data_IF_633795399751
#
_entry.id   IF_633795399751
#
_cell.length_a   1.000
_cell.length_b   1.000
_cell.length_c   1.000
_cell.angle_alpha   90.00
_cell.angle_beta   90.00
_cell.angle_gamma   90.00
#
_symmetry.space_group_name_H-M   'P 1'
#
loop_
_entity.id
_entity.type
_entity.pdbx_description
1 polymer ?
#
# COMPACT_ATOMS: atom_id res chain seq x y z
N UNK A 1 29.38 43.08 -39.69
CA UNK A 1 27.95 43.60 -39.59
C UNK A 1 26.69 42.55 -38.93
N UNK A 2 26.26 42.32 -37.77
CA UNK A 2 25.39 41.15 -37.36
C UNK A 2 24.05 41.26 -37.34
N UNK A 3 23.91 40.96 -37.94
CA UNK A 3 22.10 40.32 -37.52
C UNK A 3 21.59 38.86 -37.76
N UNK A 4 21.83 38.12 -36.89
CA UNK A 4 20.97 36.94 -36.33
C UNK A 4 20.70 37.26 -34.85
N UNK A 5 19.23 37.58 -34.78
CA UNK A 5 18.84 37.20 -34.62
C UNK A 5 17.95 36.00 -33.66
N UNK A 6 17.49 36.76 -32.27
CA UNK A 6 16.48 36.20 -31.33
C UNK A 6 15.99 34.35 -31.81
N UNK A 7 16.69 33.86 -31.43
CA UNK A 7 15.71 32.11 -31.44
C UNK A 7 17.07 31.21 -29.70
N UNK A 8 16.71 31.75 -28.46
CA UNK A 8 17.21 30.91 -28.11
C UNK A 8 16.29 31.10 -26.80
N UNK A 9 14.30 31.82 -26.76
CA UNK A 9 13.86 31.40 -25.72
C UNK A 9 12.82 30.78 -26.44
N UNK A 10 12.70 29.53 -27.04
CA UNK A 10 11.35 28.74 -27.20
C UNK A 10 11.52 27.11 -27.41
N UNK A 11 12.16 26.41 -26.75
CA UNK A 11 13.41 25.47 -26.19
C UNK A 11 12.97 24.84 -25.13
N UNK A 12 12.29 26.37 -23.71
CA UNK A 12 11.87 25.43 -22.84
C UNK A 12 10.40 25.49 -22.53
N UNK A 13 9.65 25.58 -23.50
CA UNK A 13 8.04 25.35 -23.12
C UNK A 13 7.59 24.17 -23.47
N UNK A 14 8.07 23.48 -24.26
CA UNK A 14 7.49 22.12 -25.16
C UNK A 14 8.02 20.74 -24.16
N UNK A 15 8.85 20.78 -23.34
CA UNK A 15 8.94 19.71 -21.91
C UNK A 15 7.85 19.39 -20.92
N UNK A 16 7.25 20.65 -20.90
CA UNK A 16 6.27 20.67 -20.14
C UNK A 16 4.75 20.28 -20.13
N UNK A 17 4.19 19.66 -21.76
CA UNK A 17 2.99 18.97 -21.89
C UNK A 17 3.11 17.55 -22.33
N UNK A 18 4.23 16.84 -22.24
CA UNK A 18 4.36 15.53 -22.03
C UNK A 18 3.48 14.53 -21.03
N UNK A 19 3.63 15.52 -19.70
CA UNK A 19 3.53 14.95 -18.89
C UNK A 19 1.62 14.79 -17.83
N UNK A 20 0.85 15.35 -18.82
CA UNK A 20 -0.11 15.74 -19.20
C UNK A 20 -1.55 14.57 -19.83
N UNK A 21 -1.26 13.72 -20.49
CA UNK A 21 -1.83 12.78 -20.97
C UNK A 21 -1.66 11.23 -20.49
N UNK A 22 -1.33 11.28 -19.79
CA UNK A 22 -1.61 9.64 -18.70
C UNK A 22 -3.39 9.84 -17.88
N UNK A 23 -3.98 10.45 -17.86
CA UNK A 23 -4.55 10.73 -17.15
C UNK A 23 -6.39 10.06 -17.95
N UNK A 24 -5.81 8.69 -18.64
CA UNK A 24 -6.71 7.76 -19.16
C UNK A 24 -7.08 6.64 -18.35
N UNK A 25 -8.02 6.68 -17.29
CA UNK A 25 -8.26 5.45 -16.72
C UNK A 25 -7.47 4.82 -15.65
N UNK A 26 -6.97 5.73 -14.19
CA UNK A 26 -6.74 5.38 -13.30
C UNK A 26 -8.38 4.42 -12.52
N UNK A 27 -8.54 3.66 -12.96
CA UNK A 27 -9.38 2.76 -12.21
C UNK A 27 -8.96 2.66 -10.73
N UNK A 28 -9.68 2.85 -10.02
CA UNK A 28 -9.05 2.41 -8.38
C UNK A 28 -8.50 1.05 -7.92
N UNK A 29 -6.84 1.37 -8.20
CA UNK A 29 -5.73 0.56 -8.44
C UNK A 29 -5.17 0.87 -7.38
N UNK A 30 -5.21 -0.25 -6.69
CA UNK A 30 -4.33 0.28 -4.76
C UNK A 30 -2.81 0.78 -5.08
N UNK A 31 -2.50 1.59 -4.88
CA UNK A 31 -1.19 2.51 -5.09
C UNK A 31 -0.18 0.99 -4.81
N UNK A 32 -0.01 0.09 -4.37
CA UNK A 32 0.87 -1.05 -3.72
C UNK A 32 0.52 -1.66 -4.98
N UNK A 33 -0.17 -1.54 -5.79
CA UNK A 33 -0.17 -2.52 -6.51
C UNK A 33 0.96 -2.06 -8.00
N UNK A 34 1.17 -1.18 -7.68
CA UNK A 34 1.94 -0.81 -9.23
C UNK A 34 3.88 -0.71 -8.16
N UNK A 35 5.00 -0.81 -8.59
CA UNK A 35 6.00 -0.48 -8.60
C UNK A 35 6.26 0.85 -7.95
N UNK A 36 6.89 0.99 -6.71
CA UNK A 36 7.54 2.37 -6.64
C UNK A 36 6.99 3.07 -4.98
N UNK A 37 7.27 4.48 -4.46
CA UNK A 37 6.81 4.31 -3.09
C UNK A 37 5.51 5.34 -3.00
N UNK A 38 5.01 4.29 -1.76
CA UNK A 38 3.24 4.99 -1.76
C UNK A 38 3.02 5.50 -0.34
N UNK A 39 2.33 6.25 -0.04
CA UNK A 39 1.95 6.69 1.25
C UNK A 39 0.67 5.75 1.32
N UNK A 40 0.59 4.91 2.48
CA UNK A 40 -0.68 3.46 2.64
C UNK A 40 -1.24 3.49 3.87
N UNK A 41 -2.02 3.56 4.39
CA UNK A 41 -3.13 3.24 5.37
C UNK A 41 -2.54 2.33 6.54
N UNK A 42 -2.40 2.45 7.56
CA UNK A 42 -2.22 0.99 8.24
C UNK A 42 -3.24 0.55 9.26
N UNK A 43 -3.33 -0.57 9.46
CA UNK A 43 -4.78 -1.13 10.38
C UNK A 43 -4.21 -2.31 10.88
N UNK A 44 -4.65 -2.42 12.46
CA UNK A 44 -4.56 -3.80 12.94
C UNK A 44 -5.31 -4.48 12.57
N UNK A 45 -5.07 -5.77 13.14
CA UNK A 45 -6.11 -7.27 12.61
C UNK A 45 -6.24 -7.90 13.68
N UNK A 46 -7.65 -7.94 13.70
CA UNK A 46 -8.19 -8.07 15.05
C UNK A 46 -8.43 -9.37 15.65
N UNK A 47 -8.38 -10.29 14.69
CA UNK A 47 -8.91 -12.10 14.51
C UNK A 47 -7.38 -12.89 14.14
N UNK A 48 -7.66 -13.91 14.63
CA UNK A 48 -6.54 -14.63 14.10
C UNK A 48 -7.88 -15.31 12.92
N UNK A 49 -7.44 -15.24 11.43
CA UNK A 49 -7.74 -15.76 10.02
C UNK A 49 -8.95 -16.68 10.67
N UNK A 50 -10.61 -16.32 10.52
CA UNK A 50 -11.66 -17.38 10.62
C UNK A 50 -11.35 -18.18 9.00
N UNK A 51 -10.71 -19.42 9.44
CA UNK A 51 -10.49 -20.22 8.48
C UNK A 51 -11.57 -20.58 7.56
N UNK A 52 -12.28 -19.73 7.60
CA UNK A 52 -13.74 -20.01 6.41
C UNK A 52 -13.12 -19.38 5.60
N UNK A 53 -12.66 -20.21 4.74
CA UNK A 53 -11.94 -20.03 3.23
C UNK A 53 -13.43 -20.11 2.33
N UNK A 54 -14.48 -18.92 2.29
CA UNK A 54 -15.85 -19.04 1.65
C UNK A 54 -15.29 -19.37 0.25
N UNK A 55 -15.91 -20.11 -0.92
CA UNK A 55 -15.62 -20.33 -2.00
C UNK A 55 -16.00 -19.28 -2.61
N UNK A 56 -16.10 -18.01 -2.87
CA UNK A 56 -16.59 -17.46 -4.37
C UNK A 56 -17.55 -16.27 -3.39
N UNK A 57 -17.65 -15.01 -2.79
CA UNK A 57 -18.65 -14.08 -2.61
C UNK A 57 -19.35 -13.62 -3.60
N UNK A 58 -19.60 -14.08 -4.72
CA UNK A 58 -20.28 -13.15 -6.12
C UNK A 58 -19.73 -11.99 -5.97
N UNK A 59 -20.79 -10.86 -6.23
CA UNK A 59 -20.86 -9.83 -6.94
C UNK A 59 -20.07 -8.95 -5.40
N UNK A 60 -20.18 -9.07 -4.30
CA UNK A 60 -20.56 -8.33 -3.19
C UNK A 60 -19.08 -8.67 -2.50
N UNK A 61 -18.27 -7.70 -2.72
CA UNK A 61 -16.54 -7.79 -1.95
C UNK A 61 -16.73 -7.49 -0.70
N UNK A 62 -17.39 -8.19 0.07
CA UNK A 62 -17.36 -7.87 1.46
C UNK A 62 -18.24 -9.14 2.50
N UNK A 63 -16.95 -9.73 3.57
CA UNK A 63 -17.39 -10.99 3.99
C UNK A 63 -18.17 -10.81 5.06
N UNK A 64 -18.31 -8.83 5.90
CA UNK A 64 -19.29 -8.38 6.53
C UNK A 64 -18.73 -7.04 6.65
N UNK A 65 -19.86 -6.14 7.18
CA UNK A 65 -19.44 -4.72 7.44
C UNK A 65 -17.55 -4.03 7.29
N UNK A 66 -17.50 -4.64 8.34
CA UNK A 66 -16.27 -4.61 8.70
C UNK A 66 -14.57 -5.73 8.37
N UNK A 67 -15.16 -6.51 7.85
CA UNK A 67 -14.18 -8.01 7.18
C UNK A 67 -13.83 -7.49 5.60
N UNK A 68 -12.23 -7.41 5.38
CA UNK A 68 -11.95 -7.34 3.93
C UNK A 68 -11.45 -8.79 3.04
N UNK A 69 -11.19 -8.76 2.00
CA UNK A 69 -10.67 -10.12 1.50
C UNK A 69 -9.09 -9.49 1.08
N UNK A 70 -8.35 -10.98 1.58
CA UNK A 70 -7.21 -10.34 1.32
C UNK A 70 -6.45 -11.84 0.32
N UNK A 71 -5.95 -12.15 -0.64
CA UNK A 71 -5.33 -12.96 -1.33
C UNK A 71 -3.94 -13.71 -1.16
N UNK A 72 -3.95 -14.73 -0.72
CA UNK A 72 -2.76 -15.12 -0.33
C UNK A 72 -2.51 -16.68 -0.56
N UNK A 73 -1.24 -16.59 -1.85
CA UNK A 73 -1.23 -17.10 -2.86
C UNK A 73 -2.25 -17.90 -3.58
N UNK A 74 -3.01 -18.92 -3.39
CA UNK A 74 -4.37 -19.54 -3.81
C UNK A 74 -5.52 -19.28 -3.15
N UNK A 75 -5.60 -18.62 -1.86
CA UNK A 75 -6.55 -18.78 -0.81
C UNK A 75 -6.72 -17.71 -0.66
N UNK A 76 -8.12 -17.38 -0.54
CA UNK A 76 -8.85 -16.35 -0.14
C UNK A 76 -9.38 -15.67 1.41
N UNK A 77 -8.91 -15.42 2.18
CA UNK A 77 -9.12 -15.06 3.66
C UNK A 77 -9.74 -13.90 3.61
N UNK A 78 -10.69 -13.48 4.90
CA UNK A 78 -11.52 -13.18 5.64
C UNK A 78 -10.44 -12.56 6.39
N UNK A 79 -10.22 -11.39 6.86
CA UNK A 79 -9.81 -10.01 7.79
C UNK A 79 -10.54 -8.98 8.35
N UNK A 80 -10.56 -9.80 9.90
CA UNK A 80 -11.20 -8.23 10.33
C UNK A 80 -10.11 -7.11 10.54
N UNK A 81 -10.31 -5.85 10.56
CA UNK A 81 -9.26 -4.83 10.18
C UNK A 81 -9.78 -3.76 11.30
N UNK A 82 -9.27 -3.37 12.39
CA UNK A 82 -9.57 -1.64 13.41
C UNK A 82 -8.03 -0.75 12.72
N UNK A 83 -9.01 0.21 12.26
CA UNK A 83 -8.15 1.21 11.40
C UNK A 83 -9.60 2.15 10.81
N UNK A 84 -8.60 2.90 10.26
CA UNK A 84 -7.50 3.57 10.00
C UNK A 84 -6.41 4.12 11.46
N UNK A 85 -5.27 3.68 11.77
CA UNK A 85 -4.70 3.48 12.90
C UNK A 85 -3.24 4.73 12.38
N UNK A 86 -3.46 4.70 11.31
CA UNK A 86 -1.72 5.69 10.63
C UNK A 86 -1.48 5.54 9.27
N UNK A 87 -0.88 6.34 8.94
CA UNK A 87 0.03 6.28 7.61
C UNK A 87 1.34 5.90 7.59
N UNK A 88 2.07 5.24 6.52
CA UNK A 88 3.72 4.73 6.55
C UNK A 88 3.45 5.24 4.69
N UNK A 89 5.33 5.40 4.67
CA UNK A 89 5.45 5.41 3.37
C UNK A 89 5.72 3.65 3.42
N UNK A 90 5.39 3.18 1.84
CA UNK A 90 5.50 1.59 1.73
C UNK A 90 6.03 1.46 0.10
N UNK A 91 7.05 0.90 0.07
CA UNK A 91 7.61 0.50 -1.58
C UNK A 91 7.28 -0.72 -1.93
N UNK A 92 6.83 -1.04 -2.91
CA UNK A 92 6.77 -1.79 -3.57
C UNK A 92 7.88 -2.45 -4.80
N UNK A 93 8.72 -3.48 -4.68
CA UNK A 93 9.43 -4.10 -4.95
C UNK A 93 9.43 -5.61 -5.22
N UNK A 94 10.07 -6.12 -6.48
CA UNK A 94 9.70 -7.51 -6.35
C UNK A 94 8.89 -8.79 -5.91
N UNK A 95 7.55 -8.49 -6.03
CA UNK A 95 6.71 -9.16 -5.39
C UNK A 95 6.36 -9.08 -3.71
N UNK A 96 7.55 -7.71 -3.11
CA UNK A 96 7.43 -7.27 -1.63
C UNK A 96 7.21 -5.66 -1.83
N UNK A 97 6.37 -5.89 -0.21
CA UNK A 97 6.51 -4.45 0.67
C UNK A 97 7.58 -3.93 1.13
N UNK A 98 8.02 -3.04 1.48
CA UNK A 98 9.34 -2.42 2.31
C UNK A 98 8.78 -1.57 2.73
N UNK A 99 8.58 -1.67 4.55
CA UNK A 99 8.75 -0.03 5.06
C UNK A 99 10.10 0.27 5.42
N UNK A 100 10.45 1.30 5.09
CA UNK A 100 11.96 2.47 5.78
C UNK A 100 11.94 2.11 7.51
N UNK A 101 12.76 2.14 7.84
CA UNK A 101 13.53 1.86 9.11
C UNK A 101 12.66 3.39 9.70
N UNK A 102 13.04 4.57 9.16
CA UNK A 102 12.19 5.65 9.58
C UNK A 102 10.75 5.79 10.32
N UNK A 103 10.04 4.80 9.30
CA UNK A 103 8.66 4.55 9.42
C UNK A 103 8.19 3.54 10.27
N UNK A 104 9.44 2.42 10.85
CA UNK A 104 9.00 0.77 11.62
C UNK A 104 8.49 1.75 13.28
N UNK A 105 9.22 3.03 13.62
CA UNK A 105 8.64 2.88 15.17
C UNK A 105 7.10 4.00 14.66
N UNK A 106 6.63 4.15 14.03
CA UNK A 106 5.61 4.42 13.56
C UNK A 106 4.34 3.57 13.68
N UNK A 107 4.97 1.79 12.96
CA UNK A 107 3.95 0.92 13.14
C UNK A 107 4.29 0.36 14.45
N UNK A 108 5.72 0.28 15.62
CA UNK A 108 5.37 -0.01 17.02
C UNK A 108 4.69 0.51 17.67
N UNK A 109 4.52 1.70 17.38
CA UNK A 109 3.58 3.09 18.47
C UNK A 109 2.41 2.46 18.51
N UNK A 110 1.84 2.05 16.68
CA UNK A 110 0.45 1.65 16.66
C UNK A 110 0.43 0.05 17.10
N UNK A 111 1.06 -0.96 16.69
CA UNK A 111 1.17 -2.17 17.21
C UNK A 111 1.00 -1.80 19.52
N UNK A 112 2.06 -1.32 19.68
CA UNK A 112 1.79 -0.99 20.82
C UNK A 112 0.43 -0.41 21.64
N UNK A 113 -0.38 0.55 20.86
CA UNK A 113 -1.59 1.08 21.17
C UNK A 113 -2.99 0.12 21.09
N UNK A 114 -2.38 -1.16 20.27
CA UNK A 114 -3.57 -1.75 20.02
C UNK A 114 -2.98 -3.64 20.34
N UNK A 115 -2.79 -3.91 21.74
CA UNK A 115 -2.29 -4.76 22.11
C UNK A 115 -2.69 -6.07 21.61
N UNK A 116 -3.90 -6.34 21.38
CA UNK A 116 -4.85 -7.24 20.41
C UNK A 116 -3.69 -8.01 19.30
N UNK A 117 -3.62 -7.28 18.93
CA UNK A 117 -3.14 -6.84 17.45
C UNK A 117 -1.72 -8.01 17.60
N UNK A 118 -1.95 -9.09 16.36
CA UNK A 118 -0.98 -9.65 16.26
C UNK A 118 -0.09 -9.40 14.79
N UNK A 119 -0.54 -8.61 13.79
CA UNK A 119 -0.69 -8.39 12.37
C UNK A 119 -0.92 -7.28 12.48
N UNK A 120 -0.32 -6.55 11.78
CA UNK A 120 -0.56 -5.23 10.88
C UNK A 120 -0.58 -5.03 9.79
N UNK A 121 -1.65 -4.62 8.94
CA UNK A 121 -2.33 -4.71 7.21
C UNK A 121 -1.96 -2.83 6.94
N UNK A 122 -1.36 -2.95 5.58
CA UNK A 122 -0.96 -1.77 5.21
C UNK A 122 -1.95 -1.89 3.69
N UNK A 123 -2.99 -1.02 4.19
CA UNK A 123 -4.03 -0.84 3.03
C UNK A 123 -3.76 0.62 2.35
N UNK A 124 -3.76 -0.20 0.61
CA UNK A 124 -3.55 1.36 -0.38
C UNK A 124 -4.85 1.30 -0.72
N UNK A 125 -5.90 0.44 -1.67
CA UNK A 125 -7.73 0.58 -1.82
C UNK A 125 -8.19 -0.78 -1.77
N UNK A 126 -7.18 -1.40 -0.71
CA UNK A 126 -7.28 -2.91 0.17
C UNK A 126 -6.21 -3.23 0.18
N UNK A 127 -6.32 -4.77 1.03
CA UNK A 127 -4.88 -5.50 1.59
C UNK A 127 -3.93 -5.74 0.73
N UNK A 128 -2.62 -4.66 0.94
CA UNK A 128 -1.90 -4.96 0.16
C UNK A 128 -0.21 -5.63 1.19
N UNK A 129 -0.30 -5.80 2.24
CA UNK A 129 0.62 -6.75 2.99
C UNK A 129 0.38 -7.15 4.06
N UNK A 130 0.85 -8.00 4.84
CA UNK A 130 0.85 -8.24 6.28
C UNK A 130 2.36 -7.94 7.34
N UNK A 131 2.25 -7.06 8.02
CA UNK A 131 3.41 -7.37 8.83
C UNK A 131 2.97 -7.89 10.13
N UNK A 132 3.44 -9.19 10.53
CA UNK A 132 3.43 -9.58 11.97
C UNK A 132 4.41 -8.34 12.99
N UNK A 133 3.23 -8.35 14.07
CA UNK A 133 4.48 -7.22 15.02
C UNK A 133 5.84 -7.57 15.47
N UNK A 134 5.93 -9.07 15.51
CA UNK A 134 7.10 -9.82 16.13
C UNK A 134 7.77 -9.96 15.14
N UNK A 135 7.93 -9.28 13.77
CA UNK A 135 8.99 -8.47 13.00
C UNK A 135 9.76 -7.01 12.71
N UNK A 136 8.82 -5.98 13.76
CA UNK A 136 9.02 -5.09 13.89
C UNK A 136 10.35 -5.22 14.59
N UNK A 137 11.28 -4.39 14.14
CA UNK A 137 12.15 -4.30 14.70
C UNK A 137 12.93 -2.67 14.57
N UNK A 138 12.81 -1.64 16.02
CA UNK A 138 13.32 -0.63 16.03
C UNK A 138 14.60 0.02 14.93
N UNK A 139 14.60 0.88 13.68
CA UNK A 139 15.65 1.33 13.61
C UNK A 139 15.98 0.49 11.85
N UNK A 140 15.00 -0.55 12.00
CA UNK A 140 15.69 -1.63 10.87
C UNK A 140 14.38 -1.33 9.87
N UNK A 141 14.35 -1.72 8.73
CA UNK A 141 13.76 -1.71 7.52
C UNK A 141 12.92 -3.13 7.65
N UNK A 142 11.61 -3.13 7.32
CA UNK A 142 10.53 -4.57 7.48
C UNK A 142 10.53 -4.47 6.03
N UNK A 143 10.59 -5.81 5.95
CA UNK A 143 10.34 -6.38 4.41
C UNK A 143 9.01 -7.97 4.60
N UNK A 144 8.24 -7.26 3.45
CA UNK A 144 6.98 -8.85 4.07
C UNK A 144 6.77 -9.02 2.34
N UNK A 145 6.42 -10.41 2.17
CA UNK A 145 5.51 -10.48 0.47
C UNK A 145 4.33 -9.83 0.70
N UNK A 146 4.28 -9.30 -0.63
CA UNK A 146 3.22 -8.32 -1.07
C UNK A 146 1.89 -9.72 -1.58
N UNK A 147 0.77 -8.82 -0.86
CA UNK A 147 -0.55 -9.99 -1.35
C UNK A 147 -0.97 -9.29 -2.24
N UNK A 148 -1.89 -10.49 -3.19
CA UNK A 148 -2.42 -10.35 -4.44
C UNK A 148 -3.39 -9.29 -4.96
#
# INVERSE_FOLDING_TARGET
MTKRRKLVWTAAILTAAVAGAGVGTAVWADPLKLPGSHTVEVYAQDDELTGETQRDPGLFRMCDADTYYAEEGDRKLCIVLSGPLGEVEAQRKDGKVTVAAGDVAGLERIAAANPGATTLVLMGSGPSARIPVTSLVEGQPVTVPALR
#
